data_IF_693824504527
#
_entry.id   IF_693824504527
#
_cell.length_a   1.000
_cell.length_b   1.000
_cell.length_c   1.000
_cell.angle_alpha   90.00
_cell.angle_beta   90.00
_cell.angle_gamma   90.00
#
_symmetry.space_group_name_H-M   'P 1'
#
loop_
_entity.id
_entity.type
_entity.pdbx_description
1 polymer ?
#
# COMPACT_ATOMS: atom_id res chain seq x y z
N UNK A 1 -6.77 -4.57 14.74
CA UNK A 1 -8.06 -3.82 14.21
C UNK A 1 -8.99 -4.34 13.01
N UNK A 2 -9.76 -3.82 12.01
CA UNK A 2 -10.28 -3.83 11.04
C UNK A 2 -9.63 -2.69 10.07
N UNK A 3 -9.10 -3.00 8.85
CA UNK A 3 -8.32 -2.52 7.90
C UNK A 3 -9.68 -0.95 7.38
N UNK A 4 -9.36 0.16 7.47
CA UNK A 4 -10.94 1.08 7.01
C UNK A 4 -11.46 1.57 8.68
N UNK A 5 -11.78 0.78 9.49
CA UNK A 5 -12.12 1.14 10.59
C UNK A 5 -11.89 1.83 11.75
N UNK A 6 -12.49 2.24 12.86
CA UNK A 6 -11.57 2.87 13.39
C UNK A 6 -12.04 1.97 15.07
N UNK A 7 -12.07 0.87 14.71
CA UNK A 7 -12.09 -0.46 15.96
C UNK A 7 -10.86 -0.93 16.08
N UNK A 8 -9.95 -0.45 17.09
CA UNK A 8 -8.68 -1.68 17.15
C UNK A 8 -7.69 -0.98 18.46
N UNK A 9 -7.11 -1.35 19.10
CA UNK A 9 -6.53 -1.21 20.18
C UNK A 9 -4.82 -0.98 19.50
N UNK A 10 -4.19 0.32 20.23
CA UNK A 10 -2.66 0.37 19.82
C UNK A 10 -1.90 0.34 21.23
N UNK A 11 -0.92 -0.54 21.42
CA UNK A 11 0.02 -1.15 22.51
C UNK A 11 1.56 -0.39 22.44
N UNK A 12 1.69 0.88 23.16
CA UNK A 12 2.31 1.44 22.93
C UNK A 12 3.46 0.56 24.24
N UNK A 13 4.99 -0.20 23.93
CA UNK A 13 5.67 -0.13 25.18
C UNK A 13 6.84 0.77 25.10
N UNK A 14 7.48 0.86 26.40
CA UNK A 14 9.02 1.65 26.45
C UNK A 14 9.87 0.00 27.18
N UNK A 15 11.15 0.45 26.40
CA UNK A 15 12.26 -0.54 26.44
C UNK A 15 13.66 -0.02 27.29
N UNK A 16 14.00 -0.62 28.09
CA UNK A 16 15.28 0.40 28.18
C UNK A 16 16.03 -0.25 27.72
N UNK A 17 16.26 -0.49 26.98
CA UNK A 17 17.54 -1.39 26.37
C UNK A 17 17.28 -1.79 24.59
N UNK A 18 17.98 -1.75 23.68
CA UNK A 18 17.96 -1.55 22.28
C UNK A 18 17.96 -3.29 21.68
N UNK A 19 18.24 -4.06 22.87
CA UNK A 19 18.30 -5.14 22.29
C UNK A 19 17.20 -6.14 22.80
N UNK A 20 16.32 -5.45 23.87
CA UNK A 20 15.07 -6.05 24.46
C UNK A 20 13.87 -5.97 23.61
N UNK A 21 14.09 -4.15 23.06
CA UNK A 21 12.96 -3.97 22.07
C UNK A 21 13.36 -4.55 20.82
N UNK A 22 14.47 -5.17 20.10
CA UNK A 22 14.41 -6.03 18.41
C UNK A 22 14.09 -7.17 19.07
N UNK A 23 14.45 -8.33 20.53
CA UNK A 23 13.68 -9.00 20.71
C UNK A 23 12.16 -9.39 21.04
N UNK A 24 11.67 -8.31 21.46
CA UNK A 24 10.19 -7.96 21.61
C UNK A 24 9.51 -8.19 20.28
N UNK A 25 10.60 -6.83 19.39
CA UNK A 25 9.59 -6.82 17.62
C UNK A 25 10.09 -8.36 17.27
N UNK A 26 10.81 -9.22 17.07
CA UNK A 26 11.23 -10.49 16.31
C UNK A 26 10.35 -11.41 17.06
N UNK A 27 10.25 -12.18 18.48
CA UNK A 27 9.28 -12.25 18.89
C UNK A 27 7.81 -12.21 18.56
N UNK A 28 6.99 -10.94 18.60
CA UNK A 28 6.02 -10.42 17.79
C UNK A 28 5.73 -10.65 16.62
N UNK A 29 6.76 -10.41 15.68
CA UNK A 29 6.77 -10.70 14.58
C UNK A 29 6.63 -12.68 13.94
N UNK A 30 7.00 -13.18 15.40
CA UNK A 30 7.11 -14.60 14.75
C UNK A 30 5.56 -15.19 15.29
N UNK A 31 5.28 -14.26 16.47
CA UNK A 31 4.15 -14.43 16.70
C UNK A 31 2.48 -14.52 15.94
N UNK A 32 3.20 -13.83 14.78
CA UNK A 32 1.71 -12.81 14.53
C UNK A 32 2.07 -13.07 12.67
N UNK A 33 2.80 -13.93 12.81
CA UNK A 33 3.40 -14.37 11.10
C UNK A 33 3.82 -15.61 10.33
N UNK A 34 4.02 -16.60 12.01
CA UNK A 34 4.79 -17.88 11.88
C UNK A 34 6.12 -17.96 11.52
N UNK A 35 6.65 -16.95 10.95
CA UNK A 35 8.25 -16.65 10.17
C UNK A 35 8.71 -16.20 11.19
N UNK A 36 10.42 -16.30 10.63
CA UNK A 36 11.25 -15.42 11.69
C UNK A 36 11.71 -14.22 11.18
N UNK A 37 11.90 -13.00 12.10
CA UNK A 37 12.46 -11.62 11.13
C UNK A 37 13.48 -11.90 9.89
N UNK A 38 14.80 -12.79 10.71
CA UNK A 38 15.94 -13.12 9.97
C UNK A 38 15.38 -13.54 8.13
N UNK A 39 14.36 -14.40 8.26
CA UNK A 39 13.78 -15.56 6.89
C UNK A 39 12.86 -14.62 6.26
N UNK A 40 12.70 -13.34 6.52
CA UNK A 40 11.88 -12.52 5.99
C UNK A 40 11.98 -12.62 3.83
N UNK A 41 12.91 -13.03 3.77
CA UNK A 41 12.88 -13.19 2.23
C UNK A 41 12.52 -14.05 1.68
N UNK A 42 12.08 -15.47 2.34
CA UNK A 42 11.55 -16.55 2.14
C UNK A 42 10.20 -16.54 2.92
N UNK A 43 9.68 -15.79 3.00
CA UNK A 43 8.28 -15.69 3.86
C UNK A 43 7.27 -16.32 3.14
N UNK A 44 7.11 -17.71 3.86
CA UNK A 44 6.21 -18.30 3.79
C UNK A 44 4.56 -18.23 4.51
N UNK A 45 3.44 -18.21 4.01
CA UNK A 45 2.11 -17.31 4.24
C UNK A 45 1.35 -18.98 5.04
N UNK A 46 1.34 -18.35 6.05
CA UNK A 46 0.40 -19.98 6.70
C UNK A 46 -0.96 -19.51 7.50
N UNK A 47 -1.32 -20.20 7.36
CA UNK A 47 -2.93 -21.01 7.69
C UNK A 47 -3.50 -19.73 8.84
N UNK A 48 -4.16 -18.94 8.89
CA UNK A 48 -4.87 -18.17 10.05
C UNK A 48 -3.74 -17.01 10.47
N UNK A 49 -2.28 -16.84 10.29
CA UNK A 49 -1.06 -15.75 10.65
C UNK A 49 -1.12 -14.65 9.52
N UNK A 50 -0.84 -13.42 9.87
CA UNK A 50 -0.52 -12.34 9.18
C UNK A 50 0.58 -13.08 7.96
N UNK A 51 0.35 -11.57 6.60
CA UNK A 51 1.13 -11.83 5.79
C UNK A 51 1.98 -10.03 5.92
N UNK A 52 3.20 -10.03 5.27
CA UNK A 52 3.39 -8.52 5.69
C UNK A 52 3.07 -7.85 4.51
N UNK A 53 2.41 -6.73 4.25
CA UNK A 53 3.12 -6.00 3.09
C UNK A 53 3.72 -4.86 2.66
N UNK A 54 4.87 -5.49 2.16
CA UNK A 54 5.49 -3.61 1.80
C UNK A 54 5.51 -2.67 1.05
N UNK A 55 4.90 -1.78 2.41
CA UNK A 55 4.36 -0.22 2.07
C UNK A 55 5.34 0.59 2.58
N UNK A 56 5.75 1.66 1.37
CA UNK A 56 7.17 2.63 2.20
C UNK A 56 6.15 3.73 3.00
N UNK A 57 6.05 3.42 4.17
CA UNK A 57 5.85 4.47 4.74
C UNK A 57 6.20 5.97 5.27
N UNK A 58 8.02 6.18 4.55
CA UNK A 58 8.66 6.88 4.44
C UNK A 58 8.17 8.49 3.91
N UNK A 59 9.12 9.35 4.79
CA UNK A 59 8.90 10.77 4.44
C UNK A 59 8.73 11.69 3.12
N UNK A 60 8.19 10.89 2.23
CA UNK A 60 8.12 11.71 0.85
C UNK A 60 6.38 11.87 1.16
N UNK A 61 6.20 13.34 1.95
CA UNK A 61 4.97 13.91 1.60
C UNK A 61 4.97 14.64 0.00
N UNK A 62 4.60 13.26 -1.02
CA UNK A 62 4.09 13.83 -1.98
C UNK A 62 3.05 14.77 -1.91
N UNK A 63 2.29 15.11 -1.26
CA UNK A 63 1.63 16.41 -0.73
C UNK A 63 2.09 17.44 -0.64
N UNK A 64 3.14 17.64 0.09
CA UNK A 64 4.39 18.64 0.02
C UNK A 64 5.11 18.69 -1.07
N UNK A 65 5.43 18.49 -1.64
CA UNK A 65 5.42 18.67 -3.06
C UNK A 65 4.43 19.32 -4.35
N UNK A 66 3.29 19.35 -4.13
CA UNK A 66 2.14 19.60 -4.75
C UNK A 66 1.48 20.86 -4.08
N UNK A 67 1.58 21.00 -2.72
CA UNK A 67 1.50 21.96 -2.44
C UNK A 67 1.83 23.28 -2.97
N UNK A 68 3.22 22.83 -3.03
CA UNK A 68 4.14 23.95 -3.80
C UNK A 68 3.70 24.37 -5.39
N UNK A 69 2.61 23.67 -5.71
CA UNK A 69 2.22 24.38 -7.51
C UNK A 69 1.43 25.14 -7.09
N UNK A 70 0.66 25.47 -6.03
CA UNK A 70 -0.65 26.15 -5.35
C UNK A 70 0.32 27.32 -5.31
N UNK A 71 1.55 27.60 -4.88
CA UNK A 71 2.17 29.06 -5.24
C UNK A 71 2.15 29.11 -6.50
N UNK A 72 1.18 30.90 -7.02
CA UNK A 72 1.89 31.76 -7.82
C UNK A 72 3.20 32.47 -8.32
N UNK A 73 3.99 31.16 -8.55
CA UNK A 73 4.95 31.41 -9.69
C UNK A 73 4.89 31.69 -10.73
N UNK A 74 5.11 32.65 -11.27
CA UNK A 74 5.06 33.28 -12.26
C UNK A 74 5.88 32.11 -13.34
N UNK A 75 4.84 31.31 -14.08
CA UNK A 75 5.01 30.42 -14.85
C UNK A 75 5.30 30.47 -16.00
N UNK A 76 6.43 30.89 -17.21
CA UNK A 76 6.31 31.78 -18.32
C UNK A 76 5.56 30.49 -19.24
N UNK A 77 5.06 29.42 -19.00
CA UNK A 77 4.53 28.63 -19.97
C UNK A 77 2.66 29.16 -20.63
N UNK A 78 2.53 28.95 -21.59
CA UNK A 78 0.94 29.04 -21.75
C UNK A 78 0.22 28.96 -21.28
N UNK A 79 -1.13 29.62 -21.20
CA UNK A 79 -1.92 29.54 -20.00
C UNK A 79 -3.08 28.19 -20.44
N UNK A 80 -2.86 27.29 -21.33
CA UNK A 80 -3.18 26.23 -21.66
C UNK A 80 -2.48 25.31 -21.16
N UNK A 81 -1.11 24.96 -21.25
CA UNK A 81 -0.11 24.13 -21.26
C UNK A 81 -0.33 24.49 -19.35
N UNK A 82 -0.25 25.54 -18.57
CA UNK A 82 -0.70 25.56 -17.35
C UNK A 82 -1.44 24.73 -16.90
N UNK A 83 -2.91 24.87 -17.56
CA UNK A 83 -4.23 24.45 -16.83
C UNK A 83 -4.11 22.91 -17.49
N UNK A 84 -3.59 22.86 -18.19
CA UNK A 84 -3.48 20.90 -18.58
C UNK A 84 -2.61 20.58 -17.17
N UNK A 85 -1.52 20.89 -17.14
CA UNK A 85 -0.58 20.54 -16.13
C UNK A 85 -1.44 20.44 -14.60
N UNK A 86 -1.95 21.38 -14.28
CA UNK A 86 -2.65 21.53 -12.88
C UNK A 86 -4.02 20.22 -13.41
N UNK A 87 -4.45 19.87 -14.47
CA UNK A 87 -5.51 18.55 -14.96
C UNK A 87 -4.80 17.49 -14.43
N UNK A 88 -3.56 17.04 -15.10
CA UNK A 88 -3.23 16.00 -14.89
C UNK A 88 -2.64 15.49 -13.56
N UNK A 89 -1.88 17.02 -12.65
CA UNK A 89 -1.28 16.39 -11.61
C UNK A 89 -2.24 16.96 -10.23
N UNK A 90 -3.65 16.95 -10.57
CA UNK A 90 -4.63 17.01 -9.63
C UNK A 90 -4.34 15.90 -8.57
N UNK A 91 -3.78 15.94 -7.41
CA UNK A 91 -3.49 15.09 -6.01
C UNK A 91 -5.53 14.29 -5.60
N UNK A 92 -6.14 15.55 -5.34
CA UNK A 92 -7.49 15.25 -5.00
C UNK A 92 -7.82 14.87 -5.98
N UNK A 93 -7.94 15.09 -7.03
CA UNK A 93 -9.17 14.35 -8.32
C UNK A 93 -8.61 12.81 -8.14
N UNK A 94 -7.34 12.85 -8.10
CA UNK A 94 -6.28 10.96 -7.94
C UNK A 94 -6.98 9.89 -6.73
N UNK A 95 -7.40 10.71 -5.69
CA UNK A 95 -7.52 10.01 -4.48
C UNK A 95 -8.93 9.76 -4.05
N UNK A 96 -9.63 10.63 -4.81
CA UNK A 96 -11.31 10.61 -4.88
C UNK A 96 -11.43 9.50 -6.15
N UNK A 97 -10.60 9.41 -7.36
CA UNK A 97 -11.01 8.12 -8.31
C UNK A 97 -10.41 6.60 -7.48
N UNK A 98 -9.31 6.54 -6.79
CA UNK A 98 -9.07 5.68 -5.81
C UNK A 98 -10.27 5.02 -4.45
N UNK A 99 -10.43 6.02 -3.72
CA UNK A 99 -11.63 5.68 -3.53
C UNK A 99 -13.06 5.03 -3.86
N UNK A 100 -13.00 5.82 -4.98
CA UNK A 100 -14.09 5.06 -5.91
C UNK A 100 -14.11 3.87 -6.33
N UNK A 101 -12.73 2.99 -6.18
CA UNK A 101 -12.55 2.03 -6.41
C UNK A 101 -12.18 0.80 -5.15
N UNK A 102 -12.39 1.73 -3.85
CA UNK A 102 -12.94 0.83 -2.68
C UNK A 102 -11.40 0.85 -1.90
N UNK A 103 -10.53 1.90 -2.65
CA UNK A 103 -9.47 1.29 -1.98
C UNK A 103 -8.60 2.49 -1.10
N UNK A 104 -8.17 1.95 0.56
CA UNK A 104 -8.14 2.08 1.42
C UNK A 104 -6.66 3.26 1.83
N UNK A 105 -7.08 4.74 1.12
CA UNK A 105 -5.38 5.67 1.06
C UNK A 105 -5.61 5.29 2.59
N UNK A 106 -5.60 5.85 3.43
CA UNK A 106 -5.06 5.74 5.14
C UNK A 106 -3.84 4.93 5.26
N UNK A 107 -3.84 3.18 4.06
CA UNK A 107 -3.06 2.32 4.70
C UNK A 107 -1.95 2.35 2.72
N UNK A 108 -3.23 2.22 1.89
CA UNK A 108 -2.26 2.08 0.70
C UNK A 108 -2.11 3.58 -0.01
N UNK A 109 -0.96 4.64 0.85
CA UNK A 109 -0.76 5.86 0.19
C UNK A 109 -0.56 6.16 -1.62
N UNK A 110 -1.14 6.91 -1.95
CA UNK A 110 -0.94 7.40 -3.50
C UNK A 110 1.01 6.68 -3.63
N UNK A 111 1.49 5.85 -5.03
CA UNK A 111 2.67 6.04 -5.15
C UNK A 111 3.85 5.12 -4.07
N UNK A 112 2.94 4.91 -2.91
CA UNK A 112 3.77 4.12 -1.61
C UNK A 112 3.81 2.54 -1.55
N UNK A 113 3.06 1.67 -2.64
CA UNK A 113 2.73 0.60 -2.84
C UNK A 113 4.29 -0.01 -3.50
N UNK A 114 4.88 -0.98 -3.56
CA UNK A 114 6.18 -1.86 -4.08
C UNK A 114 5.82 -2.23 -5.59
N UNK A 115 6.39 -2.14 -6.17
CA UNK A 115 6.37 -2.88 -7.94
C UNK A 115 6.36 -4.05 -7.35
N UNK A 116 6.95 -4.78 -7.01
CA UNK A 116 7.04 -6.11 -6.66
C UNK A 116 5.42 -6.44 -6.00
N UNK A 117 4.79 -5.90 -5.09
CA UNK A 117 3.40 -5.94 -4.60
C UNK A 117 2.30 -5.81 -5.67
N UNK A 118 2.51 -5.14 -6.57
CA UNK A 118 1.60 -4.89 -7.84
C UNK A 118 1.81 -5.68 -8.72
N UNK A 119 3.00 -6.65 -9.14
CA UNK A 119 3.33 -7.42 -10.11
C UNK A 119 2.56 -8.60 -8.91
N UNK A 120 2.96 -9.20 -8.12
CA UNK A 120 1.94 -10.18 -7.44
C UNK A 120 0.78 -9.96 -7.07
N UNK A 121 -0.13 -8.60 -7.15
CA UNK A 121 -1.23 -8.36 -7.45
C UNK A 121 -2.14 -9.00 -9.06
N UNK A 122 -1.37 -8.61 -9.57
CA UNK A 122 -1.75 -9.00 -11.10
C UNK A 122 -1.26 -10.16 -11.58
N UNK A 123 -0.65 -10.76 -11.26
CA UNK A 123 -0.33 -12.38 -11.19
C UNK A 123 -1.54 -13.30 -10.79
N UNK A 124 -2.48 -12.46 -8.95
CA UNK A 124 -3.07 -13.17 -9.03
C UNK A 124 -4.31 -13.04 -9.43
N UNK A 125 -4.59 -11.95 -9.79
CA UNK A 125 -5.56 -11.35 -10.84
C UNK A 125 -5.75 -12.05 -12.51
N UNK A 126 -4.30 -12.21 -13.05
CA UNK A 126 -4.63 -13.62 -14.02
C UNK A 126 -4.85 -14.81 -13.79
N UNK A 127 -4.52 -15.30 -12.17
CA UNK A 127 -5.14 -16.44 -12.60
C UNK A 127 -6.29 -16.61 -12.71
N UNK A 128 -6.91 -15.92 -11.42
CA UNK A 128 -8.54 -15.32 -11.16
C UNK A 128 -9.31 -15.50 -12.38
N UNK A 129 -8.63 -14.67 -13.75
CA UNK A 129 -9.44 -14.68 -14.83
C UNK A 129 -9.20 -15.98 -15.64
N UNK A 130 -7.72 -16.48 -15.71
CA UNK A 130 -7.75 -17.92 -16.59
C UNK A 130 -8.65 -18.95 -16.05
N UNK A 131 -8.57 -19.24 -14.10
CA UNK A 131 -9.68 -20.30 -13.67
C UNK A 131 -11.50 -19.79 -14.24
N UNK A 132 -11.88 -18.46 -14.24
CA UNK A 132 -12.91 -17.89 -14.78
C UNK A 132 -13.34 -18.34 -16.09
N UNK A 133 -12.34 -18.28 -16.85
CA UNK A 133 -12.01 -18.52 -18.46
C UNK A 133 -12.39 -19.99 -18.84
N UNK A 134 -11.32 -20.89 -17.83
CA UNK A 134 -11.38 -22.51 -18.18
C UNK A 134 -12.99 -23.11 -17.42
N UNK A 135 -13.44 -22.50 -16.18
CA UNK A 135 -14.68 -23.70 -15.90
C UNK A 135 -15.91 -22.85 -16.70
N UNK A 136 -15.55 -21.76 -17.97
CA UNK A 136 -16.85 -20.93 -18.49
C UNK A 136 -16.40 -22.16 -19.87
N UNK A 137 -15.61 -23.31 -20.17
CA UNK A 137 -15.17 -24.06 -21.36
C UNK A 137 -15.83 -25.26 -20.61
N UNK A 138 -15.63 -25.44 -19.08
CA UNK A 138 -15.85 -27.04 -18.91
C UNK A 138 -17.19 -27.40 -18.74
N UNK A 139 -18.14 -25.74 -18.59
CA UNK A 139 -19.68 -26.26 -18.48
C UNK A 139 -20.07 -26.50 -19.63
N UNK A 140 -19.70 -26.57 -21.04
CA UNK A 140 -20.08 -26.54 -22.34
C UNK A 140 -19.68 -28.25 -23.04
N UNK A 141 -18.86 -28.97 -22.32
CA UNK A 141 -18.80 -30.08 -22.84
C UNK A 141 -19.79 -31.44 -22.29
#
# INVERSE_FOLDING_TARGET
>A
GRIGAMYGGKKNEQFDDQSEAVKAFETLFLDKTGNNWSDRGTFKKLPSKFYPLEIDYGNHDIKKVFDNVNANKCSNLPKLVQDLICFIFDIESMEKALLSFEIDLTKMPLGRLSRNQLNKGYQVLTKLQTLITNDATNKTA
#
